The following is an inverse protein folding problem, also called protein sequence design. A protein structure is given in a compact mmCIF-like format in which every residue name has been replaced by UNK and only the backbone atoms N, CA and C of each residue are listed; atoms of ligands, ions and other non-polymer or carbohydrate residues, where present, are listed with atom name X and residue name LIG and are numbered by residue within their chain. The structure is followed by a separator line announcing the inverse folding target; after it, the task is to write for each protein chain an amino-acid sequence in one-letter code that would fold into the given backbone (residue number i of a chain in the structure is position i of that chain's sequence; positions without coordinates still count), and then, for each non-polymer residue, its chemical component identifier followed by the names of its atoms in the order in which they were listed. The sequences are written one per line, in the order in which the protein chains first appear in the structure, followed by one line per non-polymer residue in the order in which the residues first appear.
data_IF_835446429103
#
_entry.id   IF_835446429103
#
_cell.length_a   1.000
_cell.length_b   1.000
_cell.length_c   1.000
_cell.angle_alpha   90.00
_cell.angle_beta   90.00
_cell.angle_gamma   90.00
#
_symmetry.space_group_name_H-M   'P 1'
#
loop_
_entity.id
_entity.type
_entity.pdbx_description
1 polymer ?
#
# COMPACT_ATOMS: atom_id res chain seq x y z
N UNK A 1 -7.13 13.22 38.65
CA UNK A 1 -8.29 12.73 37.30
C UNK A 1 -7.92 13.40 36.34
N UNK A 2 -7.94 12.94 35.22
CA UNK A 2 -7.52 13.02 33.43
C UNK A 2 -9.41 13.09 33.03
N UNK A 3 -10.00 14.09 32.81
CA UNK A 3 -11.32 13.93 32.11
C UNK A 3 -11.42 13.13 30.79
N UNK A 4 -11.02 12.41 30.09
CA UNK A 4 -10.87 12.22 29.15
C UNK A 4 -11.48 10.43 29.42
N UNK A 5 -11.43 9.28 30.00
CA UNK A 5 -12.41 8.62 30.61
C UNK A 5 -12.94 7.99 31.46
N UNK A 6 -14.02 8.40 31.14
CA UNK A 6 -15.13 7.94 32.62
C UNK A 6 -15.30 6.21 31.77
N UNK A 7 -15.00 5.70 32.50
CA UNK A 7 -15.61 4.16 32.77
C UNK A 7 -16.39 4.02 33.22
N UNK A 8 -17.55 3.78 33.03
CA UNK A 8 -18.94 3.32 33.40
C UNK A 8 -18.47 2.80 34.54
N UNK A 9 -18.85 2.60 35.86
CA UNK A 9 -18.60 2.58 36.90
C UNK A 9 -19.37 0.66 37.10
N UNK A 10 -20.35 0.81 36.47
CA UNK A 10 -20.98 -0.62 35.98
C UNK A 10 -21.00 -0.92 34.40
N UNK A 11 -19.85 -1.38 33.56
CA UNK A 11 -20.12 -1.87 32.52
C UNK A 11 -21.32 -2.74 32.07
N UNK A 12 -21.98 -2.04 31.28
CA UNK A 12 -22.69 -2.74 30.37
C UNK A 12 -22.59 -3.05 28.71
N UNK A 13 -22.88 -4.77 28.74
CA UNK A 13 -22.63 -4.68 26.47
C UNK A 13 -23.33 -4.32 26.07
N UNK A 14 -23.69 -3.70 25.08
CA UNK A 14 -24.42 -2.75 24.09
C UNK A 14 -25.64 -4.12 23.93
N UNK A 15 -25.27 -5.45 23.31
CA UNK A 15 -25.70 -6.26 23.14
C UNK A 15 -26.72 -6.45 24.16
N UNK A 16 -26.51 -6.64 25.45
CA UNK A 16 -27.73 -6.90 26.56
C UNK A 16 -28.68 -5.74 26.61
N UNK A 17 -28.23 -4.89 26.39
CA UNK A 17 -29.17 -3.64 26.15
C UNK A 17 -30.26 -3.79 24.50
N UNK A 18 -29.44 -3.92 23.46
CA UNK A 18 -30.18 -4.16 22.65
C UNK A 18 -30.29 -5.41 22.11
N UNK A 19 -30.64 -6.35 22.65
CA UNK A 19 -31.07 -7.96 22.47
C UNK A 19 -31.51 -8.08 20.92
N UNK A 20 -33.04 -7.35 20.70
CA UNK A 20 -33.65 -7.28 20.07
C UNK A 20 -32.85 -7.02 18.57
N UNK A 21 -32.00 -5.58 18.43
CA UNK A 21 -30.57 -5.99 17.62
C UNK A 21 -29.57 -6.69 17.30
N UNK A 22 -29.56 -7.37 17.83
CA UNK A 22 -28.71 -8.44 17.69
C UNK A 22 -28.44 -9.08 16.68
N UNK A 23 -29.77 -9.94 16.61
CA UNK A 23 -29.59 -10.98 15.13
C UNK A 23 -29.33 -9.65 13.58
N UNK A 24 -30.35 -8.87 13.19
CA UNK A 24 -29.66 -7.58 12.33
C UNK A 24 -28.53 -7.12 12.38
N UNK A 25 -27.70 -6.88 13.36
CA UNK A 25 -26.47 -6.62 13.72
C UNK A 25 -25.64 -7.59 12.97
N UNK A 26 -25.45 -8.66 13.40
CA UNK A 26 -25.04 -10.39 12.74
C UNK A 26 -24.65 -10.31 11.23
N UNK A 27 -26.18 -10.01 10.69
CA UNK A 27 -26.36 -9.92 9.27
C UNK A 27 -25.75 -8.79 8.45
N UNK A 28 -25.76 -7.49 9.29
CA UNK A 28 -24.80 -6.26 8.55
C UNK A 28 -23.53 -6.46 8.62
N UNK A 29 -23.05 -7.67 9.66
CA UNK A 29 -21.90 -7.66 10.09
C UNK A 29 -21.18 -8.81 9.05
N UNK A 30 -22.10 -9.79 8.43
CA UNK A 30 -22.15 -11.01 7.45
C UNK A 30 -21.68 -10.63 6.17
N UNK A 31 -23.12 -9.63 5.83
CA UNK A 31 -23.03 -8.82 4.39
C UNK A 31 -21.68 -7.74 4.66
N UNK A 32 -21.39 -7.21 5.48
CA UNK A 32 -20.09 -5.86 5.19
C UNK A 32 -18.73 -7.28 5.39
N UNK A 33 -18.35 -8.33 5.49
CA UNK A 33 -17.59 -8.94 5.86
C UNK A 33 -17.53 -9.95 4.36
N UNK A 34 -18.71 -10.12 3.67
CA UNK A 34 -18.50 -10.75 2.34
C UNK A 34 -18.09 -9.26 1.25
N UNK A 35 -18.67 -8.48 1.69
CA UNK A 35 -18.31 -7.25 0.37
C UNK A 35 -17.01 -6.90 0.45
N UNK A 36 -16.04 -7.27 1.96
CA UNK A 36 -14.79 -7.07 1.69
C UNK A 36 -13.94 -8.14 1.29
N UNK A 37 -14.46 -9.19 1.48
CA UNK A 37 -13.45 -10.28 0.57
C UNK A 37 -14.05 -10.12 -0.56
N UNK A 38 -15.13 -10.00 -1.42
CA UNK A 38 -14.91 -9.96 -2.84
C UNK A 38 -14.29 -8.28 -3.40
N UNK A 39 -14.49 -7.66 -2.86
CA UNK A 39 -13.78 -6.47 -2.61
C UNK A 39 -12.19 -6.80 -3.38
N UNK A 40 -12.01 -7.41 -2.02
CA UNK A 40 -10.33 -7.51 -2.15
C UNK A 40 -10.31 -8.73 -3.67
N UNK A 41 -11.13 -10.02 -3.67
CA UNK A 41 -10.93 -10.67 -4.69
C UNK A 41 -10.57 -10.13 -6.57
N UNK A 42 -11.45 -8.82 -6.14
CA UNK A 42 -12.02 -8.09 -7.52
C UNK A 42 -10.39 -7.23 -8.09
N UNK A 43 -9.49 -6.88 -6.46
CA UNK A 43 -8.16 -6.32 -7.14
C UNK A 43 -7.35 -7.47 -7.12
N UNK A 44 -7.02 -8.68 -7.03
CA UNK A 44 -6.57 -9.56 -7.12
C UNK A 44 -6.79 -9.92 -8.61
N UNK A 45 -7.77 -9.26 -9.69
CA UNK A 45 -7.97 -9.68 -10.77
C UNK A 45 -8.59 -10.70 -11.70
N UNK A 46 -8.51 -10.87 -12.69
CA UNK A 46 -9.20 -12.05 -13.59
C UNK A 46 -8.44 -13.39 -13.00
N UNK A 47 -9.15 -14.57 -13.19
CA UNK A 47 -8.51 -16.03 -12.87
C UNK A 47 -8.58 -16.07 -11.50
N UNK A 48 -8.51 -14.98 -10.45
CA UNK A 48 -8.45 -16.01 -8.92
C UNK A 48 -9.38 -16.52 -8.66
N UNK A 49 -10.59 -16.65 -8.88
CA UNK A 49 -11.06 -17.90 -8.57
C UNK A 49 -11.39 -19.17 -9.88
N UNK A 50 -11.04 -18.80 -11.03
CA UNK A 50 -11.34 -19.82 -11.46
C UNK A 50 -9.78 -19.84 -12.81
N UNK A 51 -9.14 -20.81 -12.44
CA UNK A 51 -7.46 -20.50 -13.28
C UNK A 51 -7.89 -21.71 -14.78
N UNK A 52 -8.33 -21.67 -15.43
CA UNK A 52 -8.54 -22.66 -16.56
C UNK A 52 -8.15 -22.13 -18.01
N UNK A 53 -8.15 -20.29 -17.99
CA UNK A 53 -7.86 -19.69 -18.93
C UNK A 53 -6.26 -19.08 -18.84
N UNK A 54 -5.64 -19.55 -17.43
CA UNK A 54 -4.13 -18.92 -17.28
C UNK A 54 -3.43 -19.74 -17.99
N UNK A 55 -2.49 -18.93 -18.60
CA UNK A 55 -1.76 -19.38 -20.05
C UNK A 55 -0.62 -20.65 -19.20
N UNK A 56 0.37 -19.21 -18.01
CA UNK A 56 1.11 -19.98 -17.47
C UNK A 56 0.34 -21.15 -16.19
N UNK A 57 1.43 -22.24 -16.43
CA UNK A 57 0.75 -23.50 -15.65
C UNK A 57 1.80 -23.23 -13.70
N UNK A 58 2.59 -22.44 -13.72
CA UNK A 58 3.40 -22.32 -12.46
C UNK A 58 3.45 -21.17 -12.26
N UNK A 59 4.04 -20.61 -11.21
CA UNK A 59 4.54 -19.32 -10.57
C UNK A 59 6.07 -18.95 -10.91
N UNK A 60 6.43 -17.73 -10.90
CA UNK A 60 7.93 -17.92 -11.70
C UNK A 60 9.10 -18.01 -10.49
N UNK A 61 8.56 -17.44 -9.06
CA UNK A 61 9.19 -17.82 -8.27
C UNK A 61 9.18 -18.85 -6.97
N UNK A 62 7.79 -18.91 -7.05
CA UNK A 62 7.48 -19.86 -5.93
C UNK A 62 7.29 -21.26 -6.47
N UNK A 63 7.00 -21.35 -7.85
CA UNK A 63 7.08 -22.63 -8.49
C UNK A 63 6.05 -23.67 -8.49
N UNK A 64 4.89 -22.65 -7.58
CA UNK A 64 3.49 -23.29 -7.28
C UNK A 64 2.78 -23.27 -8.56
N UNK A 65 1.88 -24.48 -8.59
CA UNK A 65 1.03 -24.56 -9.89
C UNK A 65 -0.24 -23.93 -9.64
N UNK A 66 -0.90 -23.11 -10.86
CA UNK A 66 -2.40 -22.26 -10.91
C UNK A 66 -3.26 -23.17 -9.65
N UNK A 67 -3.58 -24.38 -9.97
CA UNK A 67 -4.58 -25.25 -9.06
C UNK A 67 -4.35 -25.59 -7.79
N UNK A 68 -3.16 -24.72 -7.28
CA UNK A 68 -3.03 -24.99 -5.78
C UNK A 68 -2.76 -24.03 -4.76
N UNK A 69 -2.87 -21.90 -5.83
CA UNK A 69 -2.69 -21.16 -5.37
C UNK A 69 -3.73 -20.65 -4.72
N UNK A 70 -3.39 -19.89 -3.60
CA UNK A 70 -4.56 -19.44 -2.61
C UNK A 70 -4.91 -18.06 -3.08
N UNK A 71 -6.48 -18.45 -3.23
CA UNK A 71 -7.14 -16.53 -3.77
C UNK A 71 -6.36 -15.85 -3.26
N UNK A 72 -6.10 -15.37 -1.88
CA UNK A 72 -5.33 -14.26 -1.13
C UNK A 72 -4.30 -14.07 -1.46
N UNK A 73 -3.16 -14.72 -2.08
CA UNK A 73 -2.20 -14.61 -2.71
C UNK A 73 -1.98 -14.93 -4.12
N UNK A 74 -2.91 -14.64 -5.10
CA UNK A 74 -3.23 -14.34 -6.10
C UNK A 74 -2.97 -13.24 -6.77
N UNK A 75 -2.72 -13.25 -7.95
CA UNK A 75 -2.39 -12.13 -8.56
C UNK A 75 -2.76 -12.12 -10.22
N UNK A 76 -3.58 -11.39 -11.13
CA UNK A 76 -3.93 -11.92 -11.98
C UNK A 76 -3.49 -10.93 -13.06
N UNK A 77 -3.72 -10.52 -14.37
CA UNK A 77 -3.50 -9.54 -15.06
C UNK A 77 -3.64 -10.52 -17.16
N UNK A 78 -4.36 -9.37 -17.75
CA UNK A 78 -4.36 -9.92 -19.05
C UNK A 78 -3.71 -8.92 -19.60
N UNK A 79 -2.67 -9.68 -20.83
CA UNK A 79 -1.89 -8.97 -21.86
C UNK A 79 -1.97 -9.83 -23.21
N UNK A 80 -2.36 -8.69 -24.05
CA UNK A 80 -2.56 -8.92 -25.09
C UNK A 80 -3.39 -10.19 -25.57
N UNK A 81 -5.25 -10.13 -24.85
CA UNK A 81 -5.94 -10.94 -24.62
C UNK A 81 -5.70 -12.30 -24.52
N UNK A 82 -4.65 -12.38 -23.82
CA UNK A 82 -3.91 -13.91 -22.77
C UNK A 82 -4.31 -13.11 -21.23
N UNK A 83 -4.59 -14.15 -20.31
CA UNK A 83 -4.53 -14.51 -18.65
C UNK A 83 -3.47 -14.76 -18.37
N UNK A 84 -2.36 -14.05 -17.63
CA UNK A 84 -1.49 -14.70 -16.55
C UNK A 84 -1.71 -14.45 -15.26
N UNK A 85 -1.16 -15.22 -14.51
CA UNK A 85 -1.19 -15.09 -13.47
C UNK A 85 0.47 -15.11 -12.04
N UNK A 86 0.17 -15.14 -11.32
CA UNK A 86 1.19 -14.83 -10.27
C UNK A 86 0.81 -15.00 -9.22
N UNK A 87 1.70 -15.56 -8.07
CA UNK A 87 2.03 -15.12 -6.75
C UNK A 87 2.06 -13.29 -5.99
N UNK A 88 1.56 -13.19 -5.44
CA UNK A 88 1.02 -11.78 -5.09
C UNK A 88 2.16 -10.84 -4.33
N UNK A 89 3.46 -11.98 -3.75
CA UNK A 89 4.63 -12.04 -3.20
C UNK A 89 5.56 -12.18 -4.10
N UNK A 90 5.43 -12.47 -5.56
CA UNK A 90 6.45 -12.86 -6.37
C UNK A 90 6.06 -11.13 -7.33
N UNK A 91 4.74 -11.07 -7.72
CA UNK A 91 5.03 -10.13 -8.38
C UNK A 91 5.01 -8.55 -7.77
N UNK A 92 5.07 -8.95 -6.66
CA UNK A 92 5.56 -7.56 -6.08
C UNK A 92 6.44 -7.29 -5.63
N UNK A 93 7.47 -8.17 -5.08
CA UNK A 93 9.31 -8.09 -5.33
C UNK A 93 9.38 -8.03 -5.97
N UNK A 94 8.66 -8.48 -7.81
CA UNK A 94 9.40 -8.11 -8.99
C UNK A 94 9.06 -6.62 -9.64
N UNK A 95 7.97 -6.61 -9.16
CA UNK A 95 7.44 -4.84 -9.55
C UNK A 95 7.92 -3.57 -9.11
N UNK A 96 9.04 -3.86 -7.92
CA UNK A 96 9.20 -2.81 -7.07
C UNK A 96 10.86 -3.08 -7.50
N UNK A 97 11.40 -3.59 -8.29
CA UNK A 97 12.97 -3.48 -8.68
C UNK A 97 12.63 -2.32 -9.42
N UNK A 98 12.37 -2.06 -10.55
CA UNK A 98 12.35 -0.97 -11.48
C UNK A 98 11.48 0.34 -11.74
N UNK A 99 11.74 1.34 -12.47
CA UNK A 99 10.41 1.81 -12.25
C UNK A 99 9.59 1.12 -13.55
N UNK A 100 10.25 0.86 -14.45
CA UNK A 100 9.59 -0.14 -15.88
C UNK A 100 9.48 -1.83 -15.37
N UNK A 101 8.88 -2.12 -14.50
CA UNK A 101 8.85 -3.63 -14.18
C UNK A 101 8.50 -4.00 -15.88
N UNK A 102 8.97 -5.29 -16.10
CA UNK A 102 8.54 -6.20 -16.98
C UNK A 102 7.61 -7.55 -16.43
N UNK A 103 6.56 -7.90 -17.11
CA UNK A 103 6.23 -9.18 -17.06
C UNK A 103 6.92 -10.47 -17.17
N UNK A 104 7.51 -11.20 -16.15
CA UNK A 104 8.51 -11.92 -16.22
C UNK A 104 8.38 -12.84 -17.51
N UNK A 105 7.28 -13.56 -17.82
CA UNK A 105 6.92 -14.50 -18.82
C UNK A 105 7.41 -13.68 -20.03
N UNK A 106 6.91 -12.14 -20.66
CA UNK A 106 6.96 -11.72 -21.60
C UNK A 106 7.17 -10.73 -22.27
N UNK A 107 8.33 -10.49 -21.27
CA UNK A 107 9.33 -9.01 -20.83
C UNK A 107 8.76 -8.18 -21.49
N UNK A 108 7.27 -7.94 -21.78
CA UNK A 108 6.16 -6.10 -21.91
C UNK A 108 6.27 -5.80 -20.64
N UNK A 109 6.34 -4.64 -20.42
CA UNK A 109 6.46 -3.51 -19.51
C UNK A 109 5.19 -3.21 -19.36
N UNK A 110 4.85 -3.58 -17.90
CA UNK A 110 3.78 -3.97 -16.81
C UNK A 110 3.02 -2.06 -17.04
N UNK A 111 1.71 -2.13 -17.47
CA UNK A 111 0.81 -0.79 -17.47
C UNK A 111 0.64 -0.43 -16.38
N UNK A 112 0.54 0.91 -16.28
CA UNK A 112 0.48 1.76 -15.42
C UNK A 112 -0.79 1.51 -14.06
N UNK A 113 -1.87 0.96 -14.76
CA UNK A 113 -2.86 0.46 -14.21
C UNK A 113 -2.45 -1.48 -13.49
N UNK A 114 -1.73 -1.36 -13.65
CA UNK A 114 -1.53 -2.98 -13.08
C UNK A 114 -0.36 -2.91 -11.77
N UNK A 115 0.53 -1.41 -12.00
CA UNK A 115 1.46 -1.42 -11.32
C UNK A 115 0.67 -0.59 -10.08
N UNK A 116 -1.03 0.11 -10.74
CA UNK A 116 -1.25 0.86 -9.01
C UNK A 116 -2.06 -0.33 -8.40
N UNK A 117 -2.64 -1.49 -9.32
CA UNK A 117 -3.47 -2.35 -8.69
C UNK A 117 -2.59 -3.17 -7.65
N UNK A 118 -1.32 -3.74 -7.93
CA UNK A 118 -0.24 -4.04 -7.32
C UNK A 118 -0.26 -3.32 -5.52
N UNK A 119 -0.42 -1.78 -5.85
CA UNK A 119 0.21 -1.35 -4.82
C UNK A 119 -0.88 -1.16 -3.96
N UNK A 120 -2.19 -0.57 -4.54
CA UNK A 120 -3.63 -1.33 -4.15
C UNK A 120 -3.84 -2.19 -2.88
N UNK A 121 -3.40 -3.47 -3.41
CA UNK A 121 -3.56 -4.91 -2.83
C UNK A 121 -2.78 -4.78 -1.48
N UNK A 122 -1.10 -4.03 -1.86
CA UNK A 122 -0.25 -4.36 -0.56
C UNK A 122 -1.28 -3.22 0.48
N UNK A 123 -1.74 -2.32 -0.12
CA UNK A 123 -2.34 -1.12 1.30
C UNK A 123 -3.55 -2.29 1.80
N UNK A 124 -4.09 -2.68 1.17
CA UNK A 124 -5.15 -3.42 1.10
C UNK A 124 -5.10 -4.91 2.10
N UNK A 125 -3.88 -5.22 2.00
CA UNK A 125 -3.53 -6.81 2.93
C UNK A 125 -2.95 -6.13 4.43
N UNK A 126 -2.31 -4.71 4.17
CA UNK A 126 -1.59 -4.16 5.38
C UNK A 126 -3.04 -3.71 6.43
N UNK A 127 -4.27 -3.35 5.71
CA UNK A 127 -5.17 -2.93 6.43
C UNK A 127 -6.07 -4.13 6.79
N UNK A 128 -5.78 -4.77 6.26
CA UNK A 128 -6.91 -6.22 6.38
C UNK A 128 -6.27 -7.27 7.88
N UNK A 129 -4.77 -6.31 8.21
CA UNK A 129 -4.17 -7.66 8.58
C UNK A 129 -2.90 -8.88 8.25
N UNK A 130 -2.98 -8.79 6.82
CA UNK A 130 -2.44 -10.27 6.00
C UNK A 130 -0.99 -10.10 6.34
N UNK A 131 -0.48 -10.87 5.84
CA UNK A 131 0.66 -11.29 6.03
C UNK A 131 1.39 -10.26 4.85
N UNK A 132 2.44 -9.75 4.56
CA UNK A 132 3.17 -8.78 3.64
C UNK A 132 3.73 -9.46 3.12
N UNK A 133 4.34 -9.57 2.05
CA UNK A 133 5.39 -10.02 1.19
C UNK A 133 7.09 -10.38 1.62
N UNK A 134 7.57 -10.92 1.85
CA UNK A 134 8.66 -11.70 3.01
C UNK A 134 9.46 -9.95 2.39
N UNK A 135 10.67 -10.01 3.14
CA UNK A 135 11.80 -8.91 2.82
C UNK A 135 13.11 -9.59 3.19
N UNK A 136 13.04 -10.94 3.68
CA UNK A 136 14.16 -11.93 4.09
C UNK A 136 15.39 -11.61 3.32
N UNK A 137 16.72 -11.48 3.64
CA UNK A 137 17.41 -11.67 3.01
C UNK A 137 17.84 -10.44 2.15
N UNK A 138 16.68 -9.61 2.02
CA UNK A 138 17.19 -8.69 1.49
C UNK A 138 17.68 -7.19 2.33
N UNK A 139 19.18 -6.65 2.04
CA UNK A 139 19.84 -5.06 2.64
C UNK A 139 18.82 -4.60 2.31
N UNK A 140 18.81 -3.85 3.94
CA UNK A 140 18.19 -2.28 3.95
C UNK A 140 18.24 -1.13 2.97
N UNK A 141 19.52 -0.89 2.43
CA UNK A 141 19.67 -0.39 1.15
C UNK A 141 18.28 -0.37 -0.06
N UNK A 142 18.88 -1.70 0.10
CA UNK A 142 18.24 -2.10 -1.44
C UNK A 142 16.71 -2.14 -1.07
N UNK A 143 16.19 -2.17 0.24
CA UNK A 143 14.55 -2.12 0.36
C UNK A 143 14.47 -0.98 0.43
N UNK A 144 15.31 0.17 1.19
CA UNK A 144 14.67 1.57 1.00
C UNK A 144 14.98 1.62 -0.53
N UNK A 145 15.64 1.54 -1.02
CA UNK A 145 15.43 1.45 -2.74
C UNK A 145 14.26 1.18 -3.33
N UNK A 146 13.77 -0.09 -3.39
CA UNK A 146 12.68 -0.22 -3.58
C UNK A 146 11.21 0.43 -3.30
N UNK A 147 11.31 1.30 -2.19
CA UNK A 147 10.25 1.64 -1.53
C UNK A 147 10.70 3.24 -2.24
N UNK A 148 11.73 4.39 -2.81
CA UNK A 148 11.72 4.94 -3.52
C UNK A 148 11.52 4.50 -5.18
N UNK A 149 12.04 2.89 -5.34
CA UNK A 149 10.85 2.58 -6.51
C UNK A 149 9.40 2.68 -6.86
N UNK A 150 8.92 1.93 -5.78
CA UNK A 150 7.26 2.14 -5.33
C UNK A 150 7.12 3.73 -5.89
N UNK A 151 7.45 4.67 -5.32
CA UNK A 151 7.08 6.12 -5.00
C UNK A 151 7.47 6.91 -6.00
N UNK A 152 8.34 6.10 -6.48
CA UNK A 152 9.20 6.90 -8.41
C UNK A 152 7.72 6.32 -9.22
N UNK A 153 7.19 5.06 -8.99
CA UNK A 153 6.25 4.67 -9.92
C UNK A 153 5.14 5.31 -9.81
N UNK A 154 4.92 5.75 -8.53
CA UNK A 154 3.46 6.50 -8.45
C UNK A 154 3.53 8.25 -8.90
N UNK A 155 4.54 8.92 -8.61
CA UNK A 155 5.02 10.14 -9.18
C UNK A 155 4.81 9.82 -10.52
N UNK A 156 5.71 9.11 -11.35
CA UNK A 156 5.43 8.65 -13.09
C UNK A 156 3.87 8.72 -13.91
N UNK A 157 2.97 7.67 -12.75
CA UNK A 157 1.79 7.97 -13.02
C UNK A 157 0.67 9.19 -13.09
N UNK A 158 1.13 9.96 -11.85
CA UNK A 158 0.60 11.54 -12.08
C UNK A 158 1.30 12.13 -13.04
N UNK A 159 1.92 12.05 -14.25
CA UNK A 159 2.78 12.73 -15.55
C UNK A 159 4.33 13.04 -14.57
N UNK A 160 4.79 12.63 -13.64
CA UNK A 160 6.26 13.38 -13.02
C UNK A 160 7.01 12.14 -14.02
N UNK A 161 7.57 12.10 -15.46
CA UNK A 161 8.10 11.09 -15.47
C UNK A 161 9.28 11.02 -15.45
N UNK A 162 10.27 12.38 -15.11
CA UNK A 162 11.66 12.26 -14.57
C UNK A 162 12.10 11.62 -13.31
N UNK A 163 11.38 11.67 -12.68
CA UNK A 163 11.27 11.29 -11.20
C UNK A 163 12.31 9.47 -11.07
N UNK A 164 13.23 9.62 -10.57
CA UNK A 164 14.04 8.68 -10.29
C UNK A 164 14.64 8.24 -8.80
N UNK A 165 14.20 6.81 -8.48
CA UNK A 165 15.11 6.75 -7.06
C UNK A 165 16.25 7.29 -6.72
N UNK A 166 17.27 7.53 -7.41
CA UNK A 166 18.63 7.86 -7.17
C UNK A 166 18.60 9.36 -6.99
N UNK A 167 17.28 10.04 -6.88
CA UNK A 167 17.50 11.69 -6.67
C UNK A 167 17.03 11.32 -5.38
N UNK A 168 16.74 10.60 -4.62
CA UNK A 168 16.11 10.47 -2.99
C UNK A 168 17.00 9.59 -2.47
N UNK A 169 17.52 8.22 -2.62
CA UNK A 169 18.29 7.36 -1.91
C UNK A 169 19.23 8.10 -0.86
N UNK A 170 19.52 9.15 -1.17
CA UNK A 170 20.49 9.83 0.08
C UNK A 170 19.85 10.44 0.90
N UNK A 171 18.96 10.89 0.72
CA UNK A 171 17.57 11.35 1.81
C UNK A 171 17.96 10.89 3.31
N UNK A 172 18.87 11.67 4.10
CA UNK A 172 19.01 11.39 5.02
C UNK A 172 17.32 11.35 6.66
N UNK A 173 17.40 11.30 7.65
CA UNK A 173 16.33 10.79 8.45
C UNK A 173 15.89 12.78 8.81
N UNK A 174 17.22 13.83 8.59
CA UNK A 174 16.59 15.03 8.69
C UNK A 174 16.27 15.40 7.55
N UNK A 175 16.39 15.33 6.17
CA UNK A 175 15.97 15.63 5.48
C UNK A 175 14.57 15.31 5.35
N UNK A 176 14.22 13.63 6.03
CA UNK A 176 13.01 13.47 5.70
C UNK A 176 12.13 14.42 6.60
N UNK A 177 12.73 14.95 8.07
CA UNK A 177 12.37 15.47 8.75
C UNK A 177 11.77 16.72 8.17
N UNK A 178 12.04 17.53 7.36
CA UNK A 178 12.32 18.57 6.75
C UNK A 178 10.80 18.73 6.20
N UNK A 179 10.92 17.33 5.45
CA UNK A 179 9.97 17.30 4.29
C UNK A 179 8.89 17.27 4.89
N UNK A 180 8.52 16.15 5.99
CA UNK A 180 7.34 16.24 6.80
C UNK A 180 6.71 17.18 7.43
N UNK A 181 8.17 18.51 7.95
CA UNK A 181 7.15 19.71 8.40
C UNK A 181 6.66 20.54 7.11
N UNK A 182 7.41 20.98 5.98
CA UNK A 182 6.91 21.48 4.94
C UNK A 182 5.83 21.06 4.70
N UNK A 183 5.71 20.05 4.04
CA UNK A 183 3.99 18.82 3.99
C UNK A 183 3.30 19.43 4.47
N UNK A 184 3.48 19.39 5.88
CA UNK A 184 2.65 19.66 6.66
C UNK A 184 1.79 21.14 6.54
N UNK A 185 2.36 21.95 6.47
CA UNK A 185 2.08 23.19 6.34
C UNK A 185 1.31 23.05 4.65
N UNK A 186 1.42 22.68 3.60
CA UNK A 186 1.39 22.81 2.27
C UNK A 186 -0.10 22.23 2.29
N UNK A 187 -0.16 21.07 3.08
CA UNK A 187 -1.60 20.42 3.17
C UNK A 187 -2.17 20.81 4.21
N UNK A 188 -1.66 21.83 5.11
CA UNK A 188 -3.08 22.66 6.10
C UNK A 188 -3.78 23.71 4.98
N UNK A 189 -2.90 24.09 4.05
CA UNK A 189 -3.60 25.28 3.32
C UNK A 189 -3.92 24.66 1.97
N UNK A 190 -4.46 23.46 1.93
CA UNK A 190 -5.44 22.88 0.82
C UNK A 190 -6.94 23.03 1.18
N UNK A 191 -7.96 23.17 0.40
CA UNK A 191 -8.75 23.94 0.18
C UNK A 191 -9.81 22.81 0.73
N UNK A 192 -9.33 21.24 0.17
CA UNK A 192 -9.95 20.22 1.51
C UNK A 192 -8.33 18.86 1.82
N UNK A 193 -8.25 19.67 3.32
CA UNK A 193 -7.49 19.04 3.99
C UNK A 193 -7.53 17.59 4.42
N UNK A 194 -6.62 17.00 4.09
CA UNK A 194 -5.89 15.44 3.97
C UNK A 194 -5.61 15.55 5.61
N UNK A 195 -6.70 15.21 6.53
CA UNK A 195 -6.32 15.55 8.02
C UNK A 195 -5.69 13.81 7.99
N UNK A 196 -5.81 12.80 7.30
CA UNK A 196 -5.21 11.62 7.87
C UNK A 196 -3.56 11.81 6.91
N UNK A 197 -3.37 12.40 6.30
CA UNK A 197 -1.92 12.29 5.36
C UNK A 197 -1.36 13.64 6.97
N UNK A 198 -1.74 14.78 7.44
CA UNK A 198 -0.95 15.75 7.99
C UNK A 198 -0.71 14.77 9.04
N UNK A 199 -2.00 13.83 9.74
CA UNK A 199 -1.53 13.09 11.18
C UNK A 199 -0.25 12.31 10.96
N UNK A 200 -0.10 11.47 9.56
CA UNK A 200 0.92 10.85 9.36
C UNK A 200 1.86 12.04 9.55
N UNK A 201 2.22 13.00 8.79
CA UNK A 201 3.42 13.92 8.91
C UNK A 201 3.92 14.46 9.92
N UNK A 202 2.55 14.35 10.99
CA UNK A 202 3.11 14.75 12.49
C UNK A 202 3.24 14.00 13.14
N UNK A 203 2.94 12.91 12.97
CA UNK A 203 3.84 11.42 14.13
C UNK A 203 5.05 11.08 13.41
N UNK A 204 5.36 11.45 12.16
CA UNK A 204 6.24 11.55 11.03
C UNK A 204 7.74 12.39 12.59
N UNK A 205 7.13 13.58 12.27
CA UNK A 205 7.87 14.56 12.95
C UNK A 205 8.15 14.17 14.87
N UNK A 206 7.10 14.07 15.50
CA UNK A 206 7.38 13.82 16.71
C UNK A 206 7.67 12.73 17.11
N UNK A 207 8.04 11.50 16.23
CA UNK A 207 8.85 10.41 16.66
C UNK A 207 10.16 10.51 16.09
N UNK A 208 10.60 11.36 15.17
CA UNK A 208 12.04 11.59 15.08
C UNK A 208 12.92 11.53 15.96
N UNK A 209 13.32 11.90 17.11
CA UNK A 209 14.12 12.03 18.57
C UNK A 209 14.14 10.39 18.85
N UNK A 210 12.84 10.12 18.93
CA UNK A 210 12.29 8.46 19.57
C UNK A 210 13.31 7.04 18.64
N UNK A 211 13.12 7.29 17.48
CA UNK A 211 13.28 6.46 16.12
C UNK A 211 14.94 6.34 15.96
N UNK A 212 15.84 5.17 15.28
CA UNK A 212 16.91 5.22 14.81
C UNK A 212 16.66 5.63 13.71
N UNK A 213 18.04 6.48 12.95
CA UNK A 213 17.89 6.53 11.63
C UNK A 213 17.42 5.76 10.28
N UNK A 214 17.83 4.38 10.11
CA UNK A 214 17.13 3.86 8.69
C UNK A 214 15.71 2.90 9.56
N UNK A 215 15.69 2.82 10.77
CA UNK A 215 14.07 2.35 10.88
C UNK A 215 12.86 4.04 10.91
N UNK A 216 13.64 5.21 11.32
CA UNK A 216 12.87 6.24 10.60
C UNK A 216 12.70 6.30 9.36
N UNK A 217 13.79 6.15 8.22
CA UNK A 217 13.74 6.21 6.91
C UNK A 217 12.61 5.55 6.11
N UNK A 218 12.47 4.13 7.06
CA UNK A 218 11.97 3.18 6.47
C UNK A 218 10.48 3.26 6.71
N UNK A 219 10.47 3.74 8.06
CA UNK A 219 9.32 4.02 8.62
C UNK A 219 8.51 4.86 7.82
N UNK A 220 9.24 6.15 7.29
CA UNK A 220 8.36 6.84 6.69
C UNK A 220 8.60 7.00 5.13
N UNK A 221 9.03 6.27 4.78
CA UNK A 221 9.07 5.70 3.44
C UNK A 221 7.61 4.55 2.76
N UNK A 222 7.40 4.44 3.90
CA UNK A 222 6.34 3.15 4.42
C UNK A 222 5.09 4.48 4.60
N UNK A 223 4.95 5.08 5.32
CA UNK A 223 3.74 6.49 5.41
C UNK A 223 3.84 7.08 4.12
N UNK A 224 4.60 7.08 3.07
CA UNK A 224 4.40 7.85 2.06
C UNK A 224 3.44 7.17 0.88
N UNK A 225 4.07 5.67 1.30
CA UNK A 225 3.89 4.74 0.22
C UNK A 225 1.66 4.42 0.68
N UNK A 226 1.85 4.50 1.87
CA UNK A 226 -0.21 4.86 2.67
C UNK A 226 -0.29 6.09 1.66
N UNK A 227 0.09 7.31 1.74
CA UNK A 227 -0.50 8.09 1.44
C UNK A 227 -0.45 8.79 0.22
N UNK A 228 0.38 8.12 -0.56
CA UNK A 228 0.22 7.85 -2.48
C UNK A 228 -0.34 6.89 -2.86
N UNK A 229 -0.24 6.13 -2.18
CA UNK A 229 -1.00 4.75 -2.91
C UNK A 229 -2.46 4.68 -3.23
N UNK A 230 -3.11 5.73 -1.79
CA UNK A 230 -4.18 5.76 -1.87
C UNK A 230 -5.00 7.43 -2.57
N UNK A 231 -3.65 8.04 -3.29
CA UNK A 231 -4.39 9.12 -3.26
C UNK A 231 -5.31 9.19 -4.89
N UNK A 232 -6.00 9.94 -4.44
CA UNK A 232 -6.41 10.33 -6.34
C UNK A 232 -6.62 12.03 -6.83
N UNK A 233 -5.92 12.20 -5.83
CA UNK A 233 -5.37 14.13 -6.47
C UNK A 233 -3.73 14.32 -6.75
N UNK A 234 -4.07 15.06 -8.21
CA UNK A 234 -2.41 15.35 -8.66
C UNK A 234 -2.29 16.49 -7.58
N UNK A 235 -2.40 17.39 -7.05
CA UNK A 235 -2.00 18.59 -6.07
C UNK A 235 -1.30 17.72 -4.93
N UNK A 236 -2.25 16.64 -3.92
CA UNK A 236 -1.65 15.89 -3.23
C UNK A 236 -0.08 15.51 -3.76
N UNK A 237 0.06 14.86 -4.64
CA UNK A 237 0.99 14.11 -5.36
C UNK A 237 2.32 15.01 -5.65
N UNK A 238 1.77 16.34 -5.73
CA UNK A 238 2.50 17.31 -6.53
C UNK A 238 2.94 17.69 -5.49
N UNK A 239 2.15 18.35 -4.41
CA UNK A 239 2.89 18.40 -2.79
C UNK A 239 3.62 18.27 -2.16
N UNK A 240 3.50 16.46 -2.38
CA UNK A 240 4.68 15.50 -1.73
C UNK A 240 5.75 15.38 -2.69
N UNK A 241 5.60 15.46 -3.39
CA UNK A 241 7.21 15.67 -4.30
C UNK A 241 7.80 16.81 -4.55
N UNK A 242 7.06 17.90 -4.49
CA UNK A 242 7.21 19.08 -4.36
C UNK A 242 8.51 19.30 -3.01
N UNK A 243 7.54 19.10 -1.93
CA UNK A 243 8.21 18.51 -0.44
C UNK A 243 9.98 17.75 -0.62
N UNK A 244 9.88 16.83 -1.57
CA UNK A 244 10.86 16.06 -1.09
C UNK A 244 12.10 16.47 -2.44
N UNK A 245 11.71 17.76 -3.25
CA UNK A 245 12.32 18.36 -3.75
C UNK A 245 13.41 19.24 -3.15
N UNK A 246 12.39 19.96 -1.91
CA UNK A 246 13.08 21.32 -1.45
C UNK A 246 14.17 20.43 0.07
N UNK A 247 14.44 19.32 -0.05
CA UNK A 247 14.94 18.98 1.34
C UNK A 247 16.25 18.66 1.05
#
# INVERSE_FOLDING_TARGET
MCGTHRKAKVPRLWVDVNQNRRQPAVKIQSVFRGWRIRKYLALCGPGVLNRRECVNDEDVITCVEKGKQHPFEYFGMEEAGKLWWFDFGSIWNWSIRSIEPLNPYTNVPLDHEVKQRIKRIWIARRRLGMSLPSEAGVPTPDRIFRRWTSLCQIFRFYGFEDVHPNMFVDLTKQNLVVMFRLLTVDLGDMPKRPHRAIGFCTRGIQNANSIPPNAYIMTSLNALMFMLSGANSYDFVFLVLSALYRC
#
